data_IF_046827677839
#
_entry.id   IF_046827677839
#
_cell.length_a   1.000
_cell.length_b   1.000
_cell.length_c   1.000
_cell.angle_alpha   90.00
_cell.angle_beta   90.00
_cell.angle_gamma   90.00
#
_symmetry.space_group_name_H-M   'P 1'
#
loop_
_entity.id
_entity.type
_entity.pdbx_description
1 polymer ?
#
# COMPACT_ATOMS: atom_id res chain seq x y z
N UNK A 1 0.72 25.43 -3.88
CA UNK A 1 -0.03 25.61 -4.88
C UNK A 1 -1.19 24.52 -4.80
N UNK A 2 -2.76 25.42 -4.64
CA UNK A 2 -3.49 24.34 -5.61
C UNK A 2 -3.69 25.02 -6.73
N UNK A 3 -4.34 23.68 -7.60
CA UNK A 3 -4.67 23.81 -8.90
C UNK A 3 -5.47 22.89 -9.13
N UNK A 4 -6.75 23.01 -10.11
CA UNK A 4 -7.58 21.80 -10.42
C UNK A 4 -7.33 21.52 -12.18
N UNK A 5 -8.29 20.42 -12.21
CA UNK A 5 -8.23 19.92 -14.25
C UNK A 5 -9.11 19.08 -14.59
N UNK A 6 -9.68 19.83 -15.31
CA UNK A 6 -10.68 18.55 -16.39
C UNK A 6 -10.27 18.90 -17.71
N UNK A 7 -11.49 18.05 -18.25
CA UNK A 7 -10.95 17.60 -20.25
C UNK A 7 -10.84 18.87 -20.80
N UNK A 8 -11.22 20.31 -20.40
CA UNK A 8 -10.93 21.63 -20.96
C UNK A 8 -9.10 22.13 -20.53
N UNK A 9 -8.61 21.72 -19.88
CA UNK A 9 -7.14 21.46 -19.28
C UNK A 9 -6.99 21.77 -17.67
N UNK A 10 -5.93 22.22 -17.25
CA UNK A 10 -5.26 22.80 -15.84
C UNK A 10 -5.75 24.17 -15.91
N UNK A 11 -6.09 24.65 -14.33
CA UNK A 11 -6.29 26.14 -14.08
C UNK A 11 -5.50 27.05 -14.56
N UNK A 12 -5.72 28.69 -14.78
CA UNK A 12 -4.95 29.63 -15.44
C UNK A 12 -4.08 30.10 -14.25
N UNK A 13 -4.28 29.29 -13.13
CA UNK A 13 -3.03 29.76 -12.02
C UNK A 13 -2.23 28.38 -11.64
N UNK A 14 -2.02 27.99 -12.29
CA UNK A 14 -0.90 26.46 -12.67
C UNK A 14 0.13 27.23 -13.12
N UNK A 15 1.49 27.28 -12.31
CA UNK A 15 2.45 27.41 -12.52
C UNK A 15 3.47 26.38 -12.62
N UNK A 16 4.22 26.20 -13.68
CA UNK A 16 4.85 25.06 -14.23
C UNK A 16 6.02 24.67 -12.79
N UNK A 17 6.62 25.80 -13.10
CA UNK A 17 7.87 26.02 -11.78
C UNK A 17 7.81 25.21 -10.58
N UNK A 18 6.23 25.77 -9.80
CA UNK A 18 5.64 25.43 -8.28
C UNK A 18 6.73 24.02 -8.06
N UNK A 19 7.49 23.46 -6.78
CA UNK A 19 7.90 22.49 -6.50
C UNK A 19 6.66 21.52 -5.40
N UNK A 20 5.98 22.29 -5.26
CA UNK A 20 5.12 21.87 -4.07
C UNK A 20 3.37 22.31 -4.82
N UNK A 21 2.59 21.14 -5.11
CA UNK A 21 1.35 21.36 -5.55
C UNK A 21 0.39 20.28 -5.36
N UNK A 22 -0.77 20.95 -5.45
CA UNK A 22 -1.78 19.78 -4.92
C UNK A 22 -3.03 20.28 -6.11
N UNK A 23 -3.22 19.12 -6.91
CA UNK A 23 -4.16 19.53 -8.33
C UNK A 23 -5.19 18.30 -7.75
N UNK A 24 -6.15 18.73 -7.88
CA UNK A 24 -7.61 18.32 -7.88
C UNK A 24 -7.87 18.08 -9.49
N UNK A 25 -8.56 16.72 -9.82
CA UNK A 25 -8.73 16.57 -11.17
C UNK A 25 -9.69 16.03 -11.07
N UNK A 26 -10.99 16.19 -12.13
CA UNK A 26 -12.18 15.50 -12.65
C UNK A 26 -12.76 15.35 -13.87
N UNK A 27 -11.75 13.87 -14.46
CA UNK A 27 -11.88 13.63 -15.56
C UNK A 27 -12.68 12.53 -16.03
N UNK A 28 -13.07 12.25 -17.24
CA UNK A 28 -13.67 11.03 -18.03
C UNK A 28 -12.76 10.46 -18.39
N UNK A 29 -12.01 11.01 -19.49
CA UNK A 29 -11.06 10.37 -20.51
C UNK A 29 -9.56 10.87 -20.61
N UNK A 30 -8.75 10.31 -20.75
CA UNK A 30 -7.32 11.01 -20.28
C UNK A 30 -6.50 9.94 -20.90
N UNK A 31 -5.84 10.32 -21.99
CA UNK A 31 -4.09 9.71 -22.24
C UNK A 31 -2.78 10.64 -22.02
N UNK A 32 -2.24 10.74 -21.01
CA UNK A 32 -1.21 11.61 -20.79
C UNK A 32 -0.17 10.60 -19.86
N UNK A 33 1.03 11.19 -20.74
CA UNK A 33 2.43 11.68 -20.36
C UNK A 33 2.73 12.10 -19.37
N UNK A 34 3.11 11.53 -18.36
CA UNK A 34 3.40 11.93 -17.21
C UNK A 34 4.73 12.24 -16.65
N UNK A 35 5.25 14.01 -16.85
CA UNK A 35 6.38 14.14 -16.55
C UNK A 35 6.54 14.19 -14.95
N UNK A 36 7.25 13.24 -14.23
CA UNK A 36 7.43 13.30 -12.94
C UNK A 36 8.63 14.27 -12.55
N UNK A 37 8.53 15.97 -11.85
CA UNK A 37 9.31 16.81 -11.54
C UNK A 37 9.95 16.08 -10.34
N UNK A 38 8.69 15.91 -9.77
CA UNK A 38 9.24 15.88 -8.05
C UNK A 38 8.78 14.59 -7.86
N UNK A 39 8.78 14.19 -5.86
CA UNK A 39 7.79 13.01 -5.53
C UNK A 39 6.69 13.27 -5.67
N UNK A 40 5.59 12.09 -6.07
CA UNK A 40 4.39 12.46 -6.35
C UNK A 40 3.34 11.65 -5.69
N UNK A 41 2.52 12.19 -5.72
CA UNK A 41 1.22 10.66 -4.80
C UNK A 41 0.29 11.10 -5.33
N UNK A 42 -0.18 9.94 -5.92
CA UNK A 42 -1.21 9.64 -7.26
C UNK A 42 -2.35 9.27 -6.10
N UNK A 43 -3.61 10.11 -5.57
CA UNK A 43 -4.80 9.46 -4.70
C UNK A 43 -5.94 9.62 -5.57
N UNK A 44 -6.35 8.47 -5.44
CA UNK A 44 -8.21 8.27 -6.55
C UNK A 44 -9.13 8.06 -5.27
N UNK A 45 -10.48 9.33 -5.55
CA UNK A 45 -11.16 9.76 -5.14
C UNK A 45 -12.17 9.35 -5.22
N UNK A 46 -12.73 9.08 -6.31
CA UNK A 46 -13.79 8.32 -6.99
C UNK A 46 -13.20 8.25 -8.21
N UNK A 47 -13.54 6.74 -8.88
CA UNK A 47 -13.63 5.56 -9.52
C UNK A 47 -12.18 5.11 -9.68
N UNK A 48 -11.46 5.23 -10.24
CA UNK A 48 -10.44 4.15 -11.28
C UNK A 48 -9.29 4.96 -12.00
N UNK A 49 -8.05 5.04 -12.03
CA UNK A 49 -7.06 5.62 -12.68
C UNK A 49 -5.95 3.69 -13.40
N UNK A 50 -5.50 4.21 -14.39
CA UNK A 50 -5.32 3.24 -14.81
C UNK A 50 -3.12 4.05 -15.21
N UNK A 51 -2.44 3.72 -14.15
CA UNK A 51 -0.92 3.87 -14.74
C UNK A 51 -0.08 2.60 -15.52
N UNK A 52 0.27 3.35 -16.52
CA UNK A 52 1.29 2.54 -17.02
C UNK A 52 2.86 2.80 -16.85
N UNK A 53 3.63 2.50 -15.58
CA UNK A 53 5.28 2.76 -15.29
C UNK A 53 5.68 2.16 -15.50
N UNK A 54 6.63 1.97 -15.96
CA UNK A 54 8.15 0.83 -16.61
C UNK A 54 7.60 -0.25 -17.13
N UNK A 55 6.90 -0.29 -17.99
CA UNK A 55 6.19 -1.13 -18.17
C UNK A 55 5.01 -2.43 -17.18
N UNK A 56 4.29 -1.89 -16.19
CA UNK A 56 3.82 -2.30 -15.44
C UNK A 56 2.31 -0.92 -15.32
N UNK A 57 1.58 -2.10 -14.90
CA UNK A 57 0.33 -1.66 -14.81
C UNK A 57 -0.62 -1.93 -13.22
N UNK A 58 -0.75 -0.24 -13.14
CA UNK A 58 -1.50 0.20 -11.72
C UNK A 58 -2.88 0.70 -11.71
N UNK A 59 -3.46 -0.29 -11.52
CA UNK A 59 -4.91 0.39 -11.34
C UNK A 59 -5.19 0.84 -10.00
N UNK A 60 -5.33 2.24 -9.55
CA UNK A 60 -5.54 2.69 -8.28
C UNK A 60 -7.25 3.20 -8.67
N UNK A 61 -7.83 2.30 -7.43
CA UNK A 61 -9.35 2.35 -7.19
C UNK A 61 -9.60 3.41 -6.24
N UNK A 62 -10.59 3.82 -5.93
CA UNK A 62 -11.04 4.78 -5.40
C UNK A 62 -10.51 4.23 -3.75
N UNK A 63 -9.77 5.32 -3.25
CA UNK A 63 -9.44 5.22 -1.28
C UNK A 63 -8.20 4.67 -1.37
N UNK A 64 -7.47 4.27 -3.45
CA UNK A 64 -5.93 3.96 -3.17
C UNK A 64 -5.28 5.18 -3.51
N UNK A 65 -3.87 5.11 -3.29
CA UNK A 65 -3.14 6.32 -4.17
C UNK A 65 -1.44 5.29 -4.58
N UNK A 66 -1.32 5.82 -5.50
CA UNK A 66 0.28 5.68 -6.03
C UNK A 66 1.51 6.22 -5.95
N UNK A 67 2.57 5.98 -5.21
CA UNK A 67 3.75 6.85 -5.08
C UNK A 67 4.77 6.73 -5.86
N UNK A 68 5.17 7.52 -6.62
CA UNK A 68 6.34 7.98 -7.50
C UNK A 68 7.35 8.82 -7.39
N UNK A 69 8.47 9.12 -7.53
CA UNK A 69 9.11 9.59 -7.91
C UNK A 69 9.67 10.17 -9.35
N UNK A 70 10.43 11.57 -9.43
CA UNK A 70 10.99 11.51 -10.53
C UNK A 70 11.67 11.07 -11.80
N UNK A 71 12.45 10.16 -11.39
CA UNK A 71 12.71 8.94 -12.34
C UNK A 71 11.72 8.20 -12.83
N UNK A 72 9.81 7.87 -12.35
CA UNK A 72 9.31 7.38 -12.58
C UNK A 72 8.80 7.86 -14.43
N UNK A 73 8.82 6.94 -15.46
CA UNK A 73 8.59 7.14 -16.18
C UNK A 73 7.16 6.32 -16.89
N UNK A 74 6.06 7.23 -17.86
CA UNK A 74 4.91 6.63 -17.83
C UNK A 74 3.42 7.19 -18.51
N UNK A 75 2.57 6.93 -18.38
CA UNK A 75 1.36 7.47 -18.66
C UNK A 75 0.28 7.01 -17.89
N UNK A 76 -0.51 8.38 -17.79
CA UNK A 76 -1.93 7.51 -17.21
C UNK A 76 -2.93 7.74 -18.21
N UNK A 77 -3.56 6.65 -17.56
CA UNK A 77 -5.09 6.38 -18.81
C UNK A 77 -6.27 6.13 -18.04
N UNK A 78 -7.51 7.21 -18.36
CA UNK A 78 -8.38 7.12 -17.87
C UNK A 78 -9.51 7.14 -18.81
N UNK A 79 -10.26 6.09 -18.47
CA UNK A 79 -11.12 5.88 -19.61
C UNK A 79 -12.95 5.49 -18.86
N UNK A 80 -13.70 6.01 -18.62
CA UNK A 80 -14.90 5.93 -17.92
C UNK A 80 -16.11 6.39 -18.83
N UNK A 81 -17.16 6.09 -18.05
CA UNK A 81 -18.45 6.66 -18.26
C UNK A 81 -18.84 8.18 -17.35
N UNK A 82 -18.53 8.15 -15.93
CA UNK A 82 -18.67 8.48 -15.53
C UNK A 82 -17.35 9.49 -15.14
N UNK A 83 -17.34 10.42 -14.42
CA UNK A 83 -15.85 11.77 -13.75
C UNK A 83 -15.60 10.77 -13.03
N UNK A 84 -13.68 10.66 -13.39
CA UNK A 84 -13.02 10.04 -12.48
C UNK A 84 -12.26 11.04 -11.42
N UNK A 85 -12.73 11.36 -9.97
CA UNK A 85 -11.75 12.32 -9.50
C UNK A 85 -10.54 11.80 -8.11
N UNK A 86 -9.73 12.64 -8.65
CA UNK A 86 -8.48 11.76 -8.00
C UNK A 86 -7.85 13.64 -7.47
N UNK A 87 -6.85 13.10 -6.64
CA UNK A 87 -5.56 14.12 -6.41
C UNK A 87 -4.43 13.97 -6.28
N UNK A 88 -3.70 14.64 -7.03
CA UNK A 88 -2.31 14.51 -7.42
C UNK A 88 -1.77 15.81 -6.52
N UNK A 89 -0.21 15.24 -5.46
CA UNK A 89 0.31 16.28 -5.03
C UNK A 89 1.76 15.77 -5.57
N UNK A 90 2.17 16.60 -5.66
CA UNK A 90 3.47 16.85 -6.04
C UNK A 90 4.85 17.59 -4.58
N UNK A 91 5.48 17.03 -4.05
CA UNK A 91 6.30 17.18 -3.05
C UNK A 91 7.88 17.88 -3.55
N UNK A 92 8.39 18.55 -3.06
CA UNK A 92 9.53 19.00 -3.36
C UNK A 92 10.80 17.88 -2.56
N UNK A 93 11.57 17.45 -3.51
CA UNK A 93 12.37 16.52 -2.94
C UNK A 93 13.25 17.14 -1.85
N UNK A 94 13.65 18.50 -1.77
CA UNK A 94 14.36 18.86 -0.55
C UNK A 94 13.07 18.61 0.72
N UNK A 95 12.03 18.80 0.66
CA UNK A 95 11.05 18.55 1.87
C UNK A 95 11.43 16.96 2.60
N UNK A 96 11.35 16.40 1.59
CA UNK A 96 11.58 15.13 1.91
C UNK A 96 12.82 14.48 2.31
N UNK A 97 13.99 14.88 1.39
CA UNK A 97 15.44 14.58 1.95
C UNK A 97 15.03 15.12 3.50
N UNK A 98 14.98 16.32 3.77
CA UNK A 98 15.23 17.04 5.04
C UNK A 98 13.96 15.62 6.55
N UNK A 99 13.02 15.36 5.86
CA UNK A 99 12.32 14.31 6.98
C UNK A 99 12.88 13.09 6.95
N UNK A 100 13.51 12.09 5.50
CA UNK A 100 14.93 11.16 5.76
C UNK A 100 15.77 11.25 6.65
N UNK A 101 16.72 12.43 6.33
CA UNK A 101 17.83 12.88 7.20
C UNK A 101 17.15 13.01 8.87
N UNK A 102 16.13 13.62 9.18
CA UNK A 102 16.15 13.77 10.52
C UNK A 102 15.41 12.11 10.85
N UNK A 103 15.35 10.97 10.56
CA UNK A 103 14.92 9.90 10.84
C UNK A 103 15.81 8.71 10.77
N UNK A 104 16.70 8.94 10.15
CA UNK A 104 18.03 8.73 10.13
C UNK A 104 19.31 9.29 11.12
N UNK A 105 18.39 9.82 12.28
CA UNK A 105 19.23 10.17 12.86
C UNK A 105 20.27 9.32 13.58
N UNK A 106 21.87 10.05 14.41
CA UNK A 106 22.56 9.26 14.59
C UNK A 106 22.64 7.99 15.19
N UNK A 107 21.47 7.61 16.01
CA UNK A 107 21.63 6.15 17.08
C UNK A 107 20.76 5.47 16.18
N UNK A 108 20.28 5.70 15.52
CA UNK A 108 20.32 4.39 14.63
C UNK A 108 21.76 3.50 13.86
N UNK A 109 22.58 2.40 14.65
CA UNK A 109 22.94 1.54 13.94
C UNK A 109 22.84 0.90 12.89
N UNK A 110 22.10 1.63 11.96
CA UNK A 110 21.78 0.82 11.09
C UNK A 110 22.58 1.69 9.48
N UNK A 111 23.39 2.01 8.95
CA UNK A 111 24.11 2.54 7.97
C UNK A 111 23.55 1.91 6.97
N UNK A 112 23.17 0.99 6.91
CA UNK A 112 22.64 0.10 5.42
C UNK A 112 21.35 0.48 4.81
N UNK A 113 20.45 1.59 5.75
CA UNK A 113 19.61 2.39 5.45
C UNK A 113 19.60 3.35 5.14
N UNK A 114 20.13 3.45 3.84
CA UNK A 114 20.27 4.82 2.69
C UNK A 114 18.88 5.15 2.04
N UNK A 115 17.86 5.61 2.68
CA UNK A 115 16.63 5.89 2.27
C UNK A 115 16.77 6.83 1.17
N UNK A 116 17.23 7.94 1.48
CA UNK A 116 17.69 9.23 0.06
C UNK A 116 17.87 8.57 -1.38
N UNK A 117 18.88 7.46 -1.08
CA UNK A 117 19.57 6.79 -2.19
C UNK A 117 17.82 6.07 -2.94
N UNK A 118 16.69 5.62 -2.48
CA UNK A 118 16.16 5.02 -2.40
C UNK A 118 14.93 5.95 -3.28
N UNK A 119 14.38 7.18 -2.90
CA UNK A 119 13.54 7.99 -3.03
C UNK A 119 13.91 8.87 -4.17
N UNK A 120 15.17 9.32 -4.17
CA UNK A 120 15.98 9.83 -5.08
C UNK A 120 16.88 9.61 -6.45
N UNK A 121 16.33 8.51 -6.29
CA UNK A 121 17.41 7.14 -8.03
C UNK A 121 16.28 6.88 -9.08
N UNK A 122 16.69 5.84 -9.76
CA UNK A 122 15.95 4.74 -10.34
C UNK A 122 15.21 3.31 -9.30
N UNK A 123 16.55 4.00 -8.15
CA UNK A 123 16.25 2.50 -7.54
C UNK A 123 14.39 2.45 -6.89
N UNK A 124 13.91 3.70 -6.87
CA UNK A 124 12.38 3.99 -6.07
C UNK A 124 11.51 2.73 -6.79
N UNK A 125 10.90 1.67 -6.33
CA UNK A 125 10.06 0.94 -6.19
C UNK A 125 8.70 1.34 -6.18
N UNK A 126 7.88 2.02 -7.12
CA UNK A 126 6.45 2.27 -7.35
C UNK A 126 5.73 1.62 -6.25
N UNK A 127 4.78 1.79 -5.42
CA UNK A 127 3.59 1.40 -4.40
C UNK A 127 2.64 1.75 -4.33
N UNK A 128 1.69 1.12 -4.34
CA UNK A 128 -0.10 1.38 -4.86
C UNK A 128 0.03 0.78 -3.08
N UNK A 129 -1.12 1.74 -2.55
CA UNK A 129 -1.20 1.20 -1.01
C UNK A 129 -3.17 1.67 -0.86
N UNK A 130 -3.70 0.97 -0.06
CA UNK A 130 -5.33 1.34 0.47
C UNK A 130 -4.53 2.71 1.59
N UNK A 131 -5.45 3.31 1.43
CA UNK A 131 -5.64 4.59 2.62
C UNK A 131 -6.21 4.47 3.55
N UNK A 132 -6.77 3.18 3.27
CA UNK A 132 -7.70 3.02 4.80
C UNK A 132 -6.36 2.08 6.03
N UNK A 133 -5.04 1.37 5.37
CA UNK A 133 -4.23 0.71 6.01
C UNK A 133 -3.15 1.27 5.96
N UNK A 134 -2.62 2.79 5.64
CA UNK A 134 -1.88 3.22 5.37
C UNK A 134 -0.99 4.62 6.22
N UNK A 135 -0.11 5.16 6.66
CA UNK A 135 -0.01 6.12 7.36
C UNK A 135 -0.46 7.84 6.94
N UNK A 136 -0.06 7.65 5.38
CA UNK A 136 0.11 8.82 4.54
C UNK A 136 -1.48 8.76 4.29
N UNK A 137 -2.24 7.44 4.05
CA UNK A 137 -3.79 7.25 3.85
C UNK A 137 -4.37 8.15 4.83
N UNK A 138 -4.16 8.49 6.18
CA UNK A 138 -4.74 9.34 7.13
C UNK A 138 -5.06 10.91 6.66
N UNK A 139 -4.04 10.98 5.97
CA UNK A 139 -3.45 12.68 5.18
C UNK A 139 -4.57 12.83 4.59
N UNK A 140 -4.32 12.14 3.24
CA UNK A 140 -5.18 11.64 1.84
C UNK A 140 -6.76 11.77 2.48
N UNK A 141 -7.18 11.03 3.33
CA UNK A 141 -8.63 11.02 3.36
C UNK A 141 -9.35 12.33 4.31
N UNK A 142 -8.38 12.93 5.31
CA UNK A 142 -8.91 14.36 5.79
C UNK A 142 -8.87 15.21 4.50
N UNK A 143 -7.76 15.36 3.61
CA UNK A 143 -7.90 16.05 2.47
C UNK A 143 -8.72 16.01 1.36
N UNK A 144 -9.27 14.65 0.96
CA UNK A 144 -10.42 14.11 0.58
C UNK A 144 -11.55 14.57 1.25
N UNK A 145 -12.28 14.53 2.28
CA UNK A 145 -12.96 14.99 2.52
C UNK A 145 -13.45 16.76 2.68
N UNK A 146 -12.06 17.30 2.85
CA UNK A 146 -11.97 19.11 3.02
C UNK A 146 -12.19 19.45 0.95
N UNK A 147 -11.85 18.93 0.25
CA UNK A 147 -11.84 18.65 -1.68
C UNK A 147 -12.97 18.60 -1.63
N UNK A 148 -13.92 17.42 -1.39
CA UNK A 148 -15.05 16.91 -1.84
C UNK A 148 -16.08 18.04 -1.59
N UNK A 149 -15.68 18.90 -0.20
CA UNK A 149 -17.00 19.80 -0.02
C UNK A 149 -16.97 20.91 -0.92
N UNK A 150 -15.80 21.40 -1.10
CA UNK A 150 -15.68 22.79 -2.36
C UNK A 150 -14.74 22.34 -3.31
N UNK A 151 -14.05 21.64 -4.29
CA UNK A 151 -13.24 21.20 -5.44
C UNK A 151 -12.47 22.66 -5.86
N UNK A 152 -13.40 23.43 -6.10
CA UNK A 152 -13.05 24.79 -6.36
C UNK A 152 -12.19 26.07 -5.73
N UNK A 153 -12.66 25.59 -4.77
CA UNK A 153 -12.20 27.18 -3.36
C UNK A 153 -10.45 27.09 -3.91
N UNK A 154 -9.89 28.13 -3.17
CA UNK A 154 -8.88 28.38 -3.36
C UNK A 154 -8.01 27.66 -1.80
N UNK A 155 -7.25 26.65 -2.01
CA UNK A 155 -6.50 26.00 -0.96
C UNK A 155 -5.42 26.50 -0.62
N UNK A 156 -5.06 26.59 0.38
CA UNK A 156 -3.13 27.49 0.75
C UNK A 156 -2.97 26.03 1.44
N UNK A 157 -1.80 25.52 0.99
CA UNK A 157 -0.78 24.16 2.00
C UNK A 157 0.16 25.07 2.47
N UNK A 158 0.07 24.79 3.70
CA UNK A 158 1.59 25.42 4.33
C UNK A 158 2.95 24.15 4.04
N UNK A 159 3.75 24.70 4.84
CA UNK A 159 5.21 23.57 4.70
C UNK A 159 4.87 22.72 5.56
N UNK A 160 4.14 22.96 6.83
CA UNK A 160 3.74 21.76 7.75
C UNK A 160 3.18 20.74 7.13
N UNK A 161 2.36 20.55 6.29
CA UNK A 161 1.54 19.61 5.44
C UNK A 161 2.13 19.01 4.35
N UNK A 162 2.90 19.54 3.97
CA UNK A 162 3.96 18.64 3.09
C UNK A 162 5.00 18.19 4.13
N UNK A 163 5.62 18.37 5.03
CA UNK A 163 6.43 17.30 5.84
C UNK A 163 5.31 16.56 6.49
N UNK A 164 4.57 17.13 6.91
CA UNK A 164 3.40 15.41 7.49
C UNK A 164 3.31 14.51 6.72
N UNK A 165 3.17 14.72 4.88
CA UNK A 165 2.76 13.76 4.05
C UNK A 165 4.11 13.21 3.76
N UNK A 166 5.49 13.68 4.21
CA UNK A 166 6.71 13.12 3.86
C UNK A 166 6.87 12.31 4.88
N UNK A 167 6.46 12.63 6.05
CA UNK A 167 6.60 11.65 7.54
C UNK A 167 5.94 10.15 7.40
N UNK A 168 4.56 10.58 6.41
CA UNK A 168 3.56 9.53 6.36
C UNK A 168 3.93 8.33 5.02
N UNK A 169 5.00 9.09 3.87
CA UNK A 169 5.47 8.82 2.98
C UNK A 169 6.77 7.47 3.30
N UNK A 170 7.11 8.10 4.24
CA UNK A 170 8.60 7.24 4.86
C UNK A 170 8.18 5.94 5.95
N UNK A 171 7.28 6.43 6.39
CA UNK A 171 6.18 5.55 7.54
C UNK A 171 6.16 4.22 6.76
N UNK A 172 5.50 4.37 5.32
CA UNK A 172 4.95 3.39 4.92
C UNK A 172 5.63 2.84 3.60
N UNK A 173 7.10 3.45 3.30
CA UNK A 173 7.95 2.98 2.62
C UNK A 173 9.07 2.07 3.15
N UNK A 174 9.38 2.45 4.15
CA UNK A 174 10.98 1.89 5.21
C UNK A 174 10.46 0.20 5.23
N UNK A 175 9.17 0.07 5.21
CA UNK A 175 9.05 -1.40 5.44
C UNK A 175 9.07 -2.44 3.95
N UNK A 176 9.12 -1.27 2.81
CA UNK A 176 9.17 -2.20 1.52
C UNK A 176 10.97 -1.71 1.18
N UNK A 177 11.69 -0.60 1.68
CA UNK A 177 12.83 -0.91 1.60
C UNK A 177 14.07 -2.21 2.52
N UNK A 178 13.43 -1.94 3.62
CA UNK A 178 13.75 -3.76 4.35
C UNK A 178 13.60 -4.54 3.47
N UNK A 179 11.95 -4.74 3.09
CA UNK A 179 11.78 -6.36 2.81
C UNK A 179 13.02 -6.13 1.36
N UNK A 180 12.94 -5.04 0.49
CA UNK A 180 13.74 -5.11 -0.91
C UNK A 180 15.13 -5.52 -0.02
N UNK A 181 15.62 -4.95 0.86
CA UNK A 181 17.13 -5.68 1.63
C UNK A 181 17.19 -6.87 1.92
N UNK A 182 16.43 -7.33 2.24
CA UNK A 182 16.51 -9.02 3.00
C UNK A 182 16.37 -9.90 1.67
N UNK A 183 16.33 -9.27 0.00
CA UNK A 183 16.23 -10.18 -0.56
C UNK A 183 17.76 -10.39 -1.06
N UNK A 184 18.30 -11.69 -1.02
CA UNK A 184 19.19 -12.43 -1.77
C UNK A 184 19.76 -12.21 -3.44
N UNK A 185 19.83 -10.88 -3.41
CA UNK A 185 20.49 -10.32 -4.85
C UNK A 185 21.10 -9.41 -5.48
N UNK A 186 21.90 -9.87 -6.08
CA UNK A 186 23.05 -8.55 -6.57
C UNK A 186 22.60 -7.47 -7.20
N UNK A 187 21.39 -7.61 -8.22
CA UNK A 187 20.88 -6.91 -9.45
C UNK A 187 19.21 -6.57 -8.69
N UNK A 188 19.56 -5.06 -8.19
CA UNK A 188 18.15 -4.36 -7.85
C UNK A 188 17.19 -5.02 -8.57
N UNK A 189 16.86 -4.58 -9.80
CA UNK A 189 15.74 -4.59 -10.88
C UNK A 189 15.51 -6.08 -10.38
N UNK A 190 16.23 -6.99 -10.21
CA UNK A 190 15.91 -8.58 -9.77
C UNK A 190 15.18 -8.65 -8.28
N UNK A 191 15.35 -7.42 -7.07
CA UNK A 191 14.89 -7.74 -6.35
C UNK A 191 13.36 -7.14 -6.31
N UNK A 192 13.22 -6.27 -7.20
CA UNK A 192 12.21 -5.61 -7.58
C UNK A 192 11.17 -6.43 -7.89
N UNK A 193 10.87 -7.21 -9.01
CA UNK A 193 10.90 -8.11 -9.78
C UNK A 193 10.16 -9.50 -8.57
N UNK A 194 11.46 -9.65 -7.90
CA UNK A 194 10.99 -10.76 -6.77
C UNK A 194 9.75 -9.99 -5.78
N UNK A 195 10.28 -9.04 -5.05
CA UNK A 195 9.22 -8.45 -4.43
C UNK A 195 7.90 -8.39 -5.03
N UNK A 196 7.75 -7.85 -6.31
CA UNK A 196 6.28 -7.44 -6.46
C UNK A 196 5.68 -9.16 -6.48
N UNK A 197 6.29 -10.19 -7.18
CA UNK A 197 5.76 -11.41 -7.34
C UNK A 197 5.35 -12.15 -6.13
N UNK A 198 6.45 -11.96 -4.72
CA UNK A 198 5.88 -12.62 -3.54
C UNK A 198 4.60 -11.53 -2.91
N UNK A 199 4.56 -10.28 -3.33
CA UNK A 199 3.15 -8.97 -2.97
C UNK A 199 2.40 -9.74 -3.43
N UNK A 200 2.03 -10.43 -5.02
CA UNK A 200 1.33 -10.45 -5.35
C UNK A 200 0.36 -11.86 -5.07
N UNK A 201 1.37 -13.13 -4.29
CA UNK A 201 1.28 -14.27 -3.71
C UNK A 201 0.07 -13.84 -2.53
N UNK A 202 0.76 -12.97 -1.33
CA UNK A 202 0.58 -12.43 -0.10
C UNK A 202 -0.84 -11.85 -0.44
N UNK A 203 -1.15 -10.97 -1.67
CA UNK A 203 -2.60 -10.40 -1.95
C UNK A 203 -3.35 -11.95 -2.59
N UNK A 204 -3.26 -12.67 -2.88
CA UNK A 204 -3.90 -13.99 -3.19
C UNK A 204 -4.30 -14.68 -2.03
N UNK A 205 -3.19 -14.27 -0.85
CA UNK A 205 -3.71 -15.63 0.49
C UNK A 205 -4.89 -14.11 1.33
N UNK A 206 -4.22 -13.00 1.34
CA UNK A 206 -4.91 -11.87 1.98
C UNK A 206 -6.82 -12.27 1.47
N UNK A 207 -6.81 -12.29 0.01
CA UNK A 207 -8.39 -12.17 -0.12
C UNK A 207 -8.70 -14.14 0.24
N UNK A 208 -7.87 -14.83 0.19
CA UNK A 208 -8.34 -16.77 -0.43
C UNK A 208 -8.32 -17.03 1.45
N UNK A 209 -7.50 -16.33 2.24
CA UNK A 209 -7.18 -17.14 3.43
C UNK A 209 -8.29 -17.57 4.30
N UNK A 210 -9.57 -17.75 4.08
CA UNK A 210 -10.63 -18.87 5.01
C UNK A 210 -11.28 -19.68 3.83
N UNK A 211 -10.79 -20.12 2.48
CA UNK A 211 -10.74 -20.81 1.72
C UNK A 211 -9.83 -22.01 1.54
N UNK A 212 -9.76 -22.99 1.00
CA UNK A 212 -8.62 -24.11 1.18
C UNK A 212 -8.16 -23.62 -0.06
N UNK A 213 -6.91 -23.52 0.44
CA UNK A 213 -5.78 -22.74 -0.38
C UNK A 213 -4.21 -23.52 0.10
N UNK A 214 -3.50 -24.52 -1.33
CA UNK A 214 -2.36 -24.95 -0.86
C UNK A 214 -1.53 -23.95 -1.28
N UNK A 215 0.28 -23.83 -0.97
CA UNK A 215 1.16 -23.05 -1.61
C UNK A 215 1.40 -23.19 -3.35
N UNK A 216 1.57 -24.28 -3.41
CA UNK A 216 1.05 -24.60 -5.04
C UNK A 216 0.24 -23.15 -6.05
N UNK A 217 -0.82 -23.38 -5.37
CA UNK A 217 -2.01 -22.61 -6.02
C UNK A 217 -1.45 -20.81 -5.78
N UNK A 218 -0.57 -20.61 -4.38
CA UNK A 218 -0.22 -19.53 -4.63
C UNK A 218 1.12 -19.39 -5.20
N UNK A 219 1.86 -20.25 -5.41
CA UNK A 219 2.92 -20.03 -6.14
C UNK A 219 2.80 -19.89 -7.70
N UNK A 220 1.68 -20.58 -7.98
CA UNK A 220 1.55 -19.93 -9.56
C UNK A 220 0.67 -18.93 -9.34
N UNK A 221 0.22 -18.29 -9.23
CA UNK A 221 -0.24 -16.59 -9.08
C UNK A 221 0.99 -15.85 -8.83
N UNK A 222 1.55 -15.86 -8.01
CA UNK A 222 3.16 -15.55 -8.19
C UNK A 222 4.09 -15.19 -9.03
N UNK A 223 3.76 -16.52 -9.98
CA UNK A 223 4.60 -16.85 -11.03
C UNK A 223 6.24 -17.44 -10.46
N UNK A 224 6.13 -18.12 -9.33
CA UNK A 224 7.10 -18.59 -8.89
C UNK A 224 6.84 -19.73 -8.40
N UNK A 225 8.26 -20.59 -8.29
CA UNK A 225 8.51 -21.90 -8.13
C UNK A 225 7.82 -22.25 -7.15
N UNK A 226 6.82 -23.25 -6.34
CA UNK A 226 6.28 -23.18 -5.08
C UNK A 226 7.62 -23.38 -3.82
N UNK A 227 8.55 -24.14 -4.21
CA UNK A 227 10.12 -23.88 -3.29
C UNK A 227 10.83 -22.56 -2.78
N UNK A 228 10.58 -21.67 -3.93
CA UNK A 228 11.15 -20.12 -4.17
C UNK A 228 10.50 -19.71 -3.44
N UNK A 229 8.99 -19.45 -3.96
CA UNK A 229 7.81 -18.82 -2.72
C UNK A 229 7.82 -18.77 -1.65
N UNK A 230 8.24 -20.09 -0.94
CA UNK A 230 8.00 -20.66 0.55
C UNK A 230 9.02 -19.94 1.14
N UNK A 231 10.19 -19.95 0.37
CA UNK A 231 11.56 -19.99 1.16
C UNK A 231 11.78 -18.25 1.05
N UNK A 232 11.44 -17.36 0.24
CA UNK A 232 11.12 -16.06 -0.08
C UNK A 232 10.38 -15.55 0.73
N UNK A 233 9.24 -15.90 0.82
CA UNK A 233 8.33 -15.59 1.62
C UNK A 233 8.77 -15.43 2.83
N UNK A 234 9.36 -16.64 3.22
CA UNK A 234 9.38 -16.48 5.01
C UNK A 234 11.21 -15.50 5.14
N UNK A 235 11.82 -15.15 4.07
CA UNK A 235 12.70 -14.36 4.37
C UNK A 235 12.38 -13.04 4.22
N UNK A 236 11.35 -12.64 3.28
CA UNK A 236 11.10 -11.33 3.56
C UNK A 236 10.05 -10.99 4.78
N UNK A 237 9.29 -12.01 4.92
CA UNK A 237 8.19 -11.61 6.20
C UNK A 237 8.25 -12.34 7.48
N UNK A 238 9.55 -13.04 7.71
CA UNK A 238 9.56 -13.60 8.77
C UNK A 238 8.62 -14.66 9.43
N UNK A 239 8.06 -15.20 8.62
CA UNK A 239 7.38 -16.20 8.77
C UNK A 239 6.67 -16.91 7.43
N UNK A 240 6.52 -18.28 7.61
CA UNK A 240 5.93 -19.22 6.36
C UNK A 240 4.93 -18.95 6.02
N UNK A 241 4.62 -18.94 4.84
CA UNK A 241 2.88 -18.94 4.08
C UNK A 241 2.34 -19.54 4.87
N UNK A 242 1.99 -20.82 4.74
CA UNK A 242 1.58 -21.48 6.51
C UNK A 242 1.34 -20.75 7.41
N UNK A 243 1.90 -20.19 8.03
CA UNK A 243 2.25 -19.59 9.20
C UNK A 243 1.55 -18.31 9.07
N UNK A 244 1.46 -17.82 8.21
CA UNK A 244 0.96 -16.67 7.65
C UNK A 244 -0.63 -17.11 7.50
N UNK A 245 -1.05 -17.35 6.64
CA UNK A 245 -2.19 -18.29 6.82
C UNK A 245 -2.78 -18.49 7.94
N UNK A 246 -2.68 -19.29 8.67
CA UNK A 246 -3.07 -19.69 10.23
C UNK A 246 -3.22 -18.48 11.74
N UNK A 247 -2.15 -17.46 11.37
CA UNK A 247 -1.92 -16.37 11.58
C UNK A 247 -3.40 -15.57 11.43
N UNK A 248 -4.02 -15.42 9.81
CA UNK A 248 -4.44 -14.49 9.58
C UNK A 248 -6.11 -14.97 10.21
N UNK A 249 -5.99 -16.30 10.05
CA UNK A 249 -7.75 -17.33 10.36
C UNK A 249 -7.89 -17.05 11.79
N UNK A 250 -6.75 -16.93 12.88
CA UNK A 250 -6.92 -16.67 13.94
C UNK A 250 -7.37 -15.60 14.36
N UNK A 251 -6.58 -14.65 13.71
CA UNK A 251 -7.31 -13.49 13.98
C UNK A 251 -8.87 -12.66 13.61
N UNK A 252 -9.06 -13.58 12.37
CA UNK A 252 -10.57 -13.32 12.15
C UNK A 252 -11.46 -14.36 12.98
N UNK A 253 -11.00 -15.27 13.48
CA UNK A 253 -11.84 -15.99 14.45
C UNK A 253 -12.10 -15.09 15.76
N UNK A 254 -11.01 -14.34 15.92
CA UNK A 254 -10.90 -13.55 17.49
C UNK A 254 -12.26 -12.39 17.08
N UNK A 255 -11.46 -12.11 15.79
CA UNK A 255 -13.09 -10.88 15.41
C UNK A 255 -14.21 -11.31 15.05
N UNK A 256 -15.00 -12.60 14.95
CA UNK A 256 -16.19 -13.36 14.56
C UNK A 256 -16.59 -13.02 16.20
N UNK A 257 -15.81 -14.27 16.69
CA UNK A 257 -16.31 -14.11 18.25
C UNK A 257 -16.35 -12.94 19.35
N UNK A 258 -15.63 -11.98 19.11
CA UNK A 258 -15.94 -10.81 19.67
C UNK A 258 -17.34 -10.05 19.25
N UNK A 259 -18.00 -10.48 17.85
CA UNK A 259 -19.14 -9.77 17.39
C UNK A 259 -20.48 -10.29 17.57
N UNK A 260 -20.02 -12.40 17.76
CA UNK A 260 -21.04 -12.92 17.53
C UNK A 260 -21.04 -14.26 18.52
N UNK A 261 -22.09 -14.75 19.04
CA UNK A 261 -21.95 -16.13 19.85
C UNK A 261 -22.38 -17.30 18.97
N UNK A 262 -21.03 -17.38 17.61
CA UNK A 262 -21.66 -18.50 17.12
C UNK A 262 -21.00 -20.09 17.89
N UNK A 263 -21.52 -20.98 17.55
CA UNK A 263 -21.08 -22.14 18.10
C UNK A 263 -19.67 -22.34 17.44
N UNK A 264 -18.73 -23.06 18.36
CA UNK A 264 -17.38 -23.12 17.98
C UNK A 264 -16.82 -24.10 16.65
N UNK A 265 -18.08 -25.16 16.93
CA UNK A 265 -17.69 -26.06 15.29
C UNK A 265 -18.01 -25.05 14.06
N UNK A 266 -18.54 -24.03 14.13
CA UNK A 266 -19.36 -23.23 13.01
C UNK A 266 -18.56 -22.25 12.47
N UNK A 267 -17.82 -21.30 13.76
CA UNK A 267 -16.72 -20.61 14.25
C UNK A 267 -15.33 -20.76 12.89
N UNK A 268 -14.69 -22.58 13.30
CA UNK A 268 -14.10 -23.21 12.89
C UNK A 268 -14.43 -23.77 11.37
N UNK A 269 -15.51 -23.91 10.89
CA UNK A 269 -15.37 -23.91 9.68
C UNK A 269 -15.50 -22.55 9.12
N UNK A 270 -16.24 -21.44 9.36
CA UNK A 270 -16.04 -20.35 8.86
C UNK A 270 -14.84 -19.73 8.52
N UNK A 271 -13.79 -19.96 9.53
CA UNK A 271 -12.30 -19.62 9.68
C UNK A 271 -11.65 -20.45 8.44
N UNK A 272 -12.07 -21.49 7.93
CA UNK A 272 -11.20 -22.85 7.12
C UNK A 272 -10.97 -23.84 7.67
N UNK A 273 -11.15 -24.53 8.99
CA UNK A 273 -10.97 -25.10 9.02
C UNK A 273 -11.89 -26.86 8.98
N UNK A 274 -11.24 -27.56 9.02
CA UNK A 274 -12.35 -28.97 8.83
C UNK A 274 -13.12 -29.58 9.58
N UNK A 275 -12.77 -29.45 11.26
CA UNK A 275 -12.78 -29.79 12.19
C UNK A 275 -12.57 -28.64 13.85
N UNK A 276 -13.50 -28.98 14.37
CA UNK A 276 -13.20 -28.18 15.89
C UNK A 276 -12.02 -28.50 16.68
N UNK A 277 -11.47 -29.70 16.61
CA UNK A 277 -10.43 -29.95 17.27
C UNK A 277 -9.05 -29.46 16.68
N UNK A 278 -8.95 -29.69 15.10
CA UNK A 278 -7.59 -28.52 14.47
C UNK A 278 -7.92 -27.57 14.80
N UNK A 279 -8.88 -26.63 14.62
CA UNK A 279 -9.26 -25.35 15.10
C UNK A 279 -8.91 -24.80 16.24
N UNK A 280 -9.40 -26.02 17.96
CA UNK A 280 -9.01 -25.05 18.94
C UNK A 280 -7.25 -25.42 19.12
N UNK A 281 -7.02 -26.24 18.77
CA UNK A 281 -5.61 -26.89 18.44
C UNK A 281 -4.81 -25.49 17.95
N UNK A 282 -4.91 -24.97 16.89
CA UNK A 282 -4.48 -23.64 16.49
C UNK A 282 -4.10 -22.52 17.40
N UNK A 283 -5.80 -22.24 17.43
CA UNK A 283 -6.49 -21.07 18.38
C UNK A 283 -5.50 -21.20 19.94
N UNK A 284 -5.65 -22.48 20.69
CA UNK A 284 -4.54 -22.48 21.96
C UNK A 284 -3.47 -21.83 21.58
N UNK A 285 -2.71 -22.41 20.24
CA UNK A 285 -1.16 -21.87 20.45
C UNK A 285 -1.21 -20.95 19.46
N UNK A 286 -1.97 -20.04 19.29
CA UNK A 286 -1.80 -18.77 19.02
C UNK A 286 -2.10 -17.53 20.05
N UNK A 287 -3.17 -17.81 20.88
CA UNK A 287 -3.67 -17.33 21.97
C UNK A 287 -2.86 -16.99 23.00
N UNK A 288 -2.55 -18.76 23.41
CA UNK A 288 -1.88 -19.07 24.94
C UNK A 288 -2.83 -20.20 25.10
N UNK A 289 -4.62 -19.51 25.13
CA UNK A 289 -5.90 -19.78 26.17
C UNK A 289 -6.75 -20.89 24.90
N UNK A 290 -7.84 -21.71 25.66
CA UNK A 290 -8.76 -22.54 24.16
C UNK A 290 -9.67 -21.48 23.56
N UNK A 291 -10.51 -21.65 22.78
CA UNK A 291 -11.22 -20.53 22.44
C UNK A 291 -12.63 -20.91 23.40
N UNK A 292 -12.59 -21.49 24.18
CA UNK A 292 -14.01 -21.72 24.89
C UNK A 292 -13.47 -21.01 26.16
N UNK A 293 -12.15 -21.16 27.11
CA UNK A 293 -11.95 -20.26 27.59
C UNK A 293 -12.24 -18.60 27.24
N UNK A 294 -11.95 -17.79 26.03
CA UNK A 294 -11.95 -16.62 25.61
C UNK A 294 -13.35 -16.27 25.58
N UNK A 295 -14.65 -17.29 25.50
CA UNK A 295 -15.54 -17.19 25.28
C UNK A 295 -16.49 -17.16 26.81
N UNK A 296 -15.87 -17.46 28.02
CA UNK A 296 -16.10 -17.70 29.39
C UNK A 296 -15.69 -15.99 29.92
N UNK A 297 -14.77 -15.13 29.27
CA UNK A 297 -14.22 -14.10 30.01
C UNK A 297 -15.05 -12.87 29.32
N UNK A 298 -16.61 -13.18 28.84
CA UNK A 298 -17.21 -12.23 28.75
C UNK A 298 -18.73 -12.40 29.21
N UNK A 299 -18.59 -13.35 30.24
CA UNK A 299 -19.54 -12.98 31.25
C UNK A 299 -19.33 -12.11 32.44
#
# INVERSE_FOLDING_TARGET
MYVTADESGVSSNFDAQANNIVMYSSIKSLEAQLPFKNFSIKYVMEGNELYRLRGQDFIVNSGEYLLCNAYCEGKVCIDSKSYVNGICIDIDSDILSEVVASYVAPDTNNPDLCLDKYFNSKDFMEQQYDAKFSKLGNHLKELDAIIKKNPHDEYQFSHEFYYKLSEGILLDYVPVVRRLQSIRSIKFETKKDLLRKLSKGKEFIDSNYLLEIDIAMVAIESNMSQYHFFRLFKDVYGVSPYQYIKQKRMQKANEIMKRTRLPLAQLAMEVGYSDIFSFSKAYKQHFGYSPTQADISKK
#
